data_IF_291876396489
#
_entry.id   IF_291876396489
#
_cell.length_a   1.000
_cell.length_b   1.000
_cell.length_c   1.000
_cell.angle_alpha   90.00
_cell.angle_beta   90.00
_cell.angle_gamma   90.00
#
_symmetry.space_group_name_H-M   'P 1'
#
loop_
_entity.id
_entity.type
_entity.pdbx_description
1 polymer ?
#
# COMPACT_ATOMS: atom_id res chain seq x y z
N UNK A 1 -15.38 11.10 -11.85
CA UNK A 1 -14.90 9.69 -11.08
C UNK A 1 -15.22 8.14 -11.81
N UNK A 2 -13.49 8.28 -12.27
CA UNK A 2 -13.11 7.41 -13.19
C UNK A 2 -12.96 5.89 -12.54
N UNK A 3 -13.57 4.14 -12.92
CA UNK A 3 -14.14 3.42 -12.05
C UNK A 3 -14.71 2.52 -11.70
N UNK A 4 -15.91 2.98 -12.39
CA UNK A 4 -17.42 1.67 -12.20
C UNK A 4 -16.83 0.49 -13.33
N UNK A 5 -16.09 -0.53 -12.44
CA UNK A 5 -16.54 -2.07 -12.52
C UNK A 5 -14.98 -2.96 -12.12
N UNK A 6 -13.86 -2.19 -12.71
CA UNK A 6 -11.95 -2.99 -12.37
C UNK A 6 -11.77 -2.89 -11.19
N UNK A 7 -12.81 -2.40 -9.95
CA UNK A 7 -12.11 -1.81 -8.34
C UNK A 7 -13.17 -3.08 -7.84
N UNK A 8 -13.78 -3.60 -8.05
CA UNK A 8 -15.06 -4.48 -7.12
C UNK A 8 -13.47 -5.49 -6.04
N UNK A 9 -12.89 -5.88 -6.89
CA UNK A 9 -12.22 -6.23 -5.90
C UNK A 9 -11.02 -5.92 -5.10
N UNK A 10 -10.28 -6.04 -4.18
CA UNK A 10 -9.39 -4.68 -3.32
C UNK A 10 -8.02 -5.10 -4.35
N UNK A 11 -7.04 -4.76 -4.13
CA UNK A 11 -5.92 -5.13 -4.20
C UNK A 11 -5.73 -6.43 -3.39
N UNK A 12 -5.59 -6.94 -2.40
CA UNK A 12 -5.18 -7.78 -1.58
C UNK A 12 -6.24 -9.27 -2.22
N UNK A 13 -7.24 -8.81 -2.61
CA UNK A 13 -8.55 -9.93 -2.96
C UNK A 13 -7.83 -10.03 -4.62
N UNK A 14 -6.77 -9.69 -5.27
CA UNK A 14 -6.20 -10.42 -6.38
C UNK A 14 -4.90 -11.00 -6.27
N UNK A 15 -4.71 -11.39 -5.51
CA UNK A 15 -3.39 -12.08 -4.89
C UNK A 15 -3.91 -13.48 -5.14
N UNK A 16 -2.73 -14.44 -4.86
CA UNK A 16 -3.13 -15.92 -4.94
C UNK A 16 -3.19 -16.42 -3.47
N UNK A 17 -2.51 -16.01 -2.63
CA UNK A 17 -3.37 -16.07 -1.25
C UNK A 17 -3.43 -14.52 -0.65
N UNK A 18 -4.48 -14.07 -0.21
CA UNK A 18 -4.99 -12.74 0.26
C UNK A 18 -4.92 -13.13 1.53
N UNK A 19 -4.39 -13.57 2.43
CA UNK A 19 -4.02 -13.74 3.93
C UNK A 19 -2.62 -13.25 4.11
N UNK A 20 -1.40 -14.07 3.28
CA UNK A 20 -0.23 -13.73 3.00
C UNK A 20 -0.17 -11.88 2.91
N UNK A 21 -1.04 -11.14 2.79
CA UNK A 21 -0.79 -9.96 2.17
C UNK A 21 0.35 -8.91 3.69
N UNK A 22 1.30 -9.13 3.01
CA UNK A 22 1.55 -8.15 1.52
C UNK A 22 2.66 -8.73 0.90
N UNK A 23 2.80 -10.37 1.32
CA UNK A 23 3.70 -11.04 0.61
C UNK A 23 3.54 -12.01 -0.05
N UNK A 24 2.19 -12.17 -0.18
CA UNK A 24 1.44 -13.01 -1.49
C UNK A 24 1.88 -12.60 -2.99
N UNK A 25 1.56 -13.43 -3.53
CA UNK A 25 2.20 -13.88 -5.22
C UNK A 25 0.98 -12.93 -6.23
N UNK A 26 1.35 -11.72 -6.57
CA UNK A 26 0.37 -11.02 -7.50
C UNK A 26 0.68 -11.20 -9.15
N UNK A 27 0.78 -12.15 -9.54
CA UNK A 27 1.12 -12.40 -10.62
C UNK A 27 -0.07 -12.16 -11.84
N UNK A 28 0.36 -11.62 -12.62
CA UNK A 28 -0.44 -10.95 -13.81
C UNK A 28 -1.51 -9.83 -13.26
N UNK A 29 -1.06 -9.20 -11.82
CA UNK A 29 -1.82 -8.10 -11.68
C UNK A 29 -0.65 -6.78 -11.06
N UNK A 30 -0.12 -6.30 -12.15
CA UNK A 30 1.18 -4.98 -12.04
C UNK A 30 0.47 -4.19 -11.32
N UNK A 31 -0.79 -3.33 -11.25
CA UNK A 31 -1.13 -2.19 -10.66
C UNK A 31 -1.46 -2.78 -8.93
N UNK A 32 -1.73 -4.06 -8.67
CA UNK A 32 -1.80 -4.62 -7.26
C UNK A 32 -0.38 -4.89 -6.63
N UNK A 33 0.41 -4.68 -7.40
CA UNK A 33 2.03 -5.80 -7.12
C UNK A 33 2.41 -4.41 -6.66
N UNK A 34 2.39 -3.44 -7.41
CA UNK A 34 2.93 -1.73 -6.82
C UNK A 34 2.07 -1.08 -5.55
N UNK A 35 0.11 -1.84 -5.52
CA UNK A 35 0.22 -1.29 -3.94
C UNK A 35 0.06 -1.86 -3.39
N UNK A 36 0.67 -3.38 -3.08
CA UNK A 36 1.47 -4.31 -2.06
C UNK A 36 2.60 -3.62 -1.58
N UNK A 37 3.18 -3.08 -2.82
CA UNK A 37 4.81 -2.98 -2.21
C UNK A 37 5.02 -1.25 -1.39
N UNK A 38 4.06 -0.57 -1.98
CA UNK A 38 3.93 0.67 -1.18
C UNK A 38 3.17 0.00 0.79
N UNK A 39 2.52 -1.26 0.73
CA UNK A 39 1.63 -1.48 2.04
C UNK A 39 3.29 -2.11 2.55
N UNK A 40 4.17 -2.69 1.60
CA UNK A 40 5.04 -3.63 2.27
C UNK A 40 6.11 -2.46 2.94
N UNK A 41 6.83 -1.39 2.21
CA UNK A 41 6.94 -0.09 2.87
C UNK A 41 6.55 0.42 3.98
N UNK A 42 5.06 0.68 3.94
CA UNK A 42 4.53 1.28 5.17
C UNK A 42 4.77 0.62 6.50
N UNK A 43 4.25 -1.26 6.28
CA UNK A 43 4.34 -2.15 7.33
C UNK A 43 6.04 -1.94 7.82
N UNK A 44 6.65 -1.98 7.15
CA UNK A 44 8.29 -1.55 7.26
C UNK A 44 8.45 -0.36 7.96
N UNK A 45 8.51 0.93 7.44
CA UNK A 45 8.44 1.91 8.34
C UNK A 45 7.66 2.23 9.55
N UNK A 46 6.73 1.40 9.80
CA UNK A 46 5.57 1.41 11.03
C UNK A 46 6.40 1.16 11.68
N UNK A 47 6.89 -0.64 11.57
CA UNK A 47 7.31 -1.49 12.57
C UNK A 47 9.61 -0.94 13.55
N UNK A 48 10.01 -0.27 12.23
CA UNK A 48 11.18 0.61 12.56
C UNK A 48 10.78 1.49 13.67
N UNK A 49 10.18 2.79 13.15
CA UNK A 49 9.74 3.75 14.26
C UNK A 49 8.77 3.32 15.30
N UNK A 50 8.04 2.15 15.23
CA UNK A 50 7.37 2.27 16.37
C UNK A 50 5.79 2.74 16.17
N UNK A 51 5.37 3.16 14.88
CA UNK A 51 4.28 3.94 14.85
C UNK A 51 2.87 3.00 14.86
N UNK A 52 2.35 3.83 15.83
CA UNK A 52 0.45 3.15 15.64
C UNK A 52 0.13 3.68 14.22
N UNK A 53 -1.15 3.26 14.01
CA UNK A 53 -2.20 3.76 12.49
C UNK A 53 -2.24 5.23 13.15
N UNK A 54 -2.92 5.48 14.20
CA UNK A 54 -3.14 6.90 15.21
C UNK A 54 -1.92 7.66 14.62
N UNK A 55 -0.59 7.27 15.10
CA UNK A 55 0.48 8.29 15.20
C UNK A 55 0.50 8.76 13.63
N UNK A 56 0.62 7.68 12.80
CA UNK A 56 0.65 7.63 11.26
C UNK A 56 -0.34 8.38 10.57
N UNK A 57 -1.47 8.64 11.15
CA UNK A 57 -2.77 9.36 10.61
C UNK A 57 -2.43 10.90 11.07
N UNK A 58 -1.86 11.06 12.46
CA UNK A 58 -1.62 12.40 12.99
C UNK A 58 -0.39 13.14 12.13
N UNK A 59 0.57 12.34 11.85
CA UNK A 59 1.63 13.05 11.14
C UNK A 59 1.57 13.09 9.42
N UNK A 60 0.58 12.58 8.76
CA UNK A 60 -0.15 12.22 7.32
C UNK A 60 -0.39 13.00 7.17
N UNK A 61 -1.87 13.13 7.56
CA UNK A 61 -3.16 14.11 7.54
C UNK A 61 -3.81 13.14 7.15
N UNK A 62 -3.29 11.86 7.04
CA UNK A 62 -4.50 10.44 6.00
C UNK A 62 -5.30 10.21 7.58
N UNK A 63 -6.75 9.74 7.43
CA UNK A 63 -7.72 8.99 7.91
C UNK A 63 -6.97 7.89 8.34
N UNK A 64 -6.84 7.23 9.87
CA UNK A 64 -6.85 6.18 10.55
C UNK A 64 -7.53 4.94 9.73
N UNK A 65 -8.92 5.19 9.09
CA UNK A 65 -9.24 3.68 8.52
C UNK A 65 -8.90 3.69 7.37
N UNK A 66 -8.87 4.84 6.44
CA UNK A 66 -7.28 5.03 5.47
C UNK A 66 -6.26 4.41 5.15
N UNK A 67 -5.43 4.40 6.42
CA UNK A 67 -4.02 3.98 6.35
C UNK A 67 -4.03 2.58 6.85
N UNK A 68 -5.31 2.38 7.61
CA UNK A 68 -5.16 1.01 7.75
C UNK A 68 -5.69 0.19 6.55
N UNK A 69 -6.41 0.93 5.53
CA UNK A 69 -6.51 0.09 4.71
C UNK A 69 -5.68 0.04 3.62
N UNK A 70 -4.96 1.04 3.52
CA UNK A 70 -3.77 0.85 2.37
C UNK A 70 -2.87 -0.16 3.36
N UNK A 71 -2.64 -0.41 4.63
CA UNK A 71 -1.97 -1.60 4.97
C UNK A 71 -2.31 -2.73 5.11
N UNK A 72 -3.44 -2.84 4.85
CA UNK A 72 -3.96 -4.56 4.97
C UNK A 72 -4.36 -4.47 3.28
N UNK A 73 -4.27 -3.97 2.21
CA UNK A 73 -4.90 -3.75 0.78
C UNK A 73 -6.39 -3.44 0.39
N UNK A 74 -6.55 -3.31 1.25
CA UNK A 74 -8.41 -3.43 1.28
C UNK A 74 -9.00 -2.03 0.63
N UNK A 75 -7.87 -1.04 -0.19
CA UNK A 75 -8.28 -0.12 -1.10
C UNK A 75 -7.70 -0.31 -2.34
N UNK A 76 -7.92 1.02 -3.02
CA UNK A 76 -7.08 1.67 -4.24
C UNK A 76 -6.54 3.10 -3.91
N UNK A 77 -6.00 3.20 -3.57
CA UNK A 77 -5.33 4.57 -3.02
C UNK A 77 -4.87 5.50 -4.09
N UNK A 78 -5.31 6.61 -3.76
CA UNK A 78 -5.22 7.64 -4.92
C UNK A 78 -3.46 8.52 -5.11
N UNK A 79 -2.88 9.39 -5.69
CA UNK A 79 -1.50 9.69 -5.95
C UNK A 79 -1.48 10.74 -4.42
N UNK A 80 -2.72 11.21 -4.56
CA UNK A 80 -2.92 11.92 -3.17
C UNK A 80 -2.60 11.16 -1.75
N UNK A 81 -3.18 10.56 -1.54
CA UNK A 81 -3.08 9.33 -0.49
C UNK A 81 -1.37 9.03 -0.11
N UNK A 82 -0.95 8.55 -1.45
CA UNK A 82 0.70 8.27 -1.13
C UNK A 82 1.35 9.61 -1.22
N UNK A 83 1.04 10.92 -1.35
CA UNK A 83 1.74 12.13 -1.66
C UNK A 83 1.97 12.52 0.09
N UNK A 84 0.48 12.39 0.57
CA UNK A 84 0.21 12.99 2.37
C UNK A 84 0.99 11.40 2.91
N UNK A 85 1.32 10.48 2.74
CA UNK A 85 2.03 9.56 3.67
C UNK A 85 3.33 9.83 3.13
N UNK A 86 3.79 9.90 1.76
CA UNK A 86 5.38 10.33 1.58
C UNK A 86 6.02 11.35 2.90
N UNK A 87 5.26 12.67 2.77
CA UNK A 87 5.25 13.82 3.27
C UNK A 87 5.42 13.92 4.80
N UNK A 88 4.42 13.27 5.40
CA UNK A 88 4.24 12.92 7.08
C UNK A 88 5.47 12.00 7.15
N UNK A 89 5.60 11.27 6.36
CA UNK A 89 6.97 10.17 7.00
C UNK A 89 8.18 10.69 6.78
N UNK A 90 8.43 12.02 5.61
CA UNK A 90 9.76 11.75 4.69
C UNK A 90 10.55 10.51 4.22
N UNK A 91 9.96 9.58 3.90
CA UNK A 91 10.01 8.63 3.06
C UNK A 91 9.09 8.75 1.55
N UNK A 92 10.12 7.64 0.83
CA UNK A 92 9.28 7.34 -0.47
C UNK A 92 9.09 5.84 -0.10
N UNK A 93 7.29 5.91 -0.39
CA UNK A 93 6.53 4.68 -0.27
C UNK A 93 6.93 4.01 -1.53
N UNK A 94 6.61 4.85 -2.63
CA UNK A 94 6.61 4.66 -4.35
C UNK A 94 7.67 3.71 -4.53
N UNK A 95 7.34 2.79 -5.40
CA UNK A 95 8.75 1.83 -5.41
C UNK A 95 9.59 2.17 -6.71
N UNK A 96 10.36 2.35 -6.58
CA UNK A 96 11.93 3.04 -7.15
C UNK A 96 12.37 1.77 -8.56
N UNK A 97 11.70 0.34 -8.76
CA UNK A 97 11.59 -0.10 -10.10
C UNK A 97 9.78 -1.06 -9.28
N UNK A 98 9.47 -2.00 -10.76
CA UNK A 98 8.50 -2.03 -10.58
C UNK A 98 8.57 -3.85 -9.74
N UNK A 99 7.65 -3.78 -9.30
CA UNK A 99 7.51 -4.80 -8.65
C UNK A 99 7.97 -6.08 -9.16
N UNK A 100 9.34 -6.86 -9.11
CA UNK A 100 9.50 -8.10 -10.24
C UNK A 100 10.76 -8.16 -10.81
N UNK A 101 11.76 -6.77 -10.45
CA UNK A 101 13.22 -6.84 -11.32
C UNK A 101 14.49 -7.06 -10.91
N UNK A 102 13.88 -8.07 -9.48
CA UNK A 102 14.60 -8.65 -8.78
C UNK A 102 15.10 -9.91 -8.97
N UNK A 103 14.89 -10.91 -9.87
CA UNK A 103 16.05 -12.08 -10.53
C UNK A 103 17.25 -11.84 -11.08
N UNK A 104 18.37 -12.12 -9.69
CA UNK A 104 20.27 -12.10 -9.72
C UNK A 104 20.26 -12.90 -11.11
#
# INVERSE_FOLDING_TARGET
MVGGRRRSRSPRDLAEDPEDWPHANLSGHPAAAVVQAIAAALQAVMAERGLSFRRLAEVSGVNRQTVNDVVVGRCWQDVATIAQLEAGLAVRLWPASPAGAGGS
#
